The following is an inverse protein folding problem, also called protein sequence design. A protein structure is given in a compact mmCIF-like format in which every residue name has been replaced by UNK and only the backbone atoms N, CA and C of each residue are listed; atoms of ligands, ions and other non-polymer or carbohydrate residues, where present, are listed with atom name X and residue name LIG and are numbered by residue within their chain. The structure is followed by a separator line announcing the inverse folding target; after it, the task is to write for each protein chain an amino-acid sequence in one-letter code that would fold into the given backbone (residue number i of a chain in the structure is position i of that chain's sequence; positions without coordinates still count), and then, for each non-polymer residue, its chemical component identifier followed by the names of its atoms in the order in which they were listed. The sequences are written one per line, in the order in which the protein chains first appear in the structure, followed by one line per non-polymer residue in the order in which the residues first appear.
data_IF_184394729438
#
_entry.id   IF_184394729438
#
_cell.length_a   1.000
_cell.length_b   1.000
_cell.length_c   1.000
_cell.angle_alpha   90.00
_cell.angle_beta   90.00
_cell.angle_gamma   90.00
#
_symmetry.space_group_name_H-M   'P 1'
#
loop_
_entity.id
_entity.type
_entity.pdbx_description
1 polymer ?
#
# COMPACT_ATOMS: atom_id res chain seq x y z
N UNK A 1 9.93 -3.64 -7.97
CA UNK A 1 9.78 -2.17 -8.81
C UNK A 1 10.65 -1.35 -7.82
N UNK A 2 11.12 -0.47 -8.56
CA UNK A 2 12.33 0.37 -8.49
C UNK A 2 12.10 0.98 -6.70
N UNK A 3 10.68 1.62 -6.48
CA UNK A 3 10.69 2.31 -5.45
C UNK A 3 10.73 1.36 -4.08
N UNK A 4 9.47 -0.17 -4.76
CA UNK A 4 10.09 -1.12 -3.14
C UNK A 4 11.44 -1.28 -3.31
N UNK A 5 12.55 -1.38 -4.04
CA UNK A 5 14.03 -1.81 -3.58
C UNK A 5 14.28 -0.67 -3.23
N UNK A 6 14.25 0.80 -3.46
CA UNK A 6 14.51 1.83 -2.53
C UNK A 6 14.03 1.99 -1.34
N UNK A 7 12.88 1.81 -0.87
CA UNK A 7 12.07 1.63 0.36
C UNK A 7 12.71 0.98 1.17
N UNK A 8 12.92 -0.57 0.44
CA UNK A 8 13.39 -1.52 1.00
C UNK A 8 14.96 -1.36 1.40
N UNK A 9 15.65 -0.47 0.23
CA UNK A 9 17.10 -0.29 0.97
C UNK A 9 17.14 0.88 2.31
N UNK A 10 16.47 1.79 2.27
CA UNK A 10 16.47 2.51 3.12
C UNK A 10 16.07 2.25 4.48
N UNK A 11 15.09 1.20 4.64
CA UNK A 11 14.58 1.14 6.11
C UNK A 11 14.81 -0.17 6.59
N UNK A 12 15.82 -1.19 5.48
CA UNK A 12 16.38 -2.30 5.96
C UNK A 12 16.43 -3.02 7.53
N UNK A 13 16.97 -1.64 7.79
CA UNK A 13 17.34 -1.49 9.47
C UNK A 13 16.73 -1.48 10.50
N UNK A 14 15.36 -1.05 9.73
CA UNK A 14 14.29 -0.16 10.73
C UNK A 14 13.02 -1.38 10.59
N UNK A 15 12.87 -2.40 9.36
CA UNK A 15 12.29 -3.19 9.14
C UNK A 15 12.77 -4.36 10.16
N UNK A 16 12.15 -3.93 11.38
CA UNK A 16 12.36 -5.03 12.61
C UNK A 16 10.97 -5.27 13.53
N UNK A 17 9.70 -4.84 12.69
CA UNK A 17 8.63 -4.78 13.34
C UNK A 17 7.44 -5.10 12.44
N UNK A 18 6.43 -5.48 13.46
CA UNK A 18 5.01 -6.26 12.94
C UNK A 18 4.42 -5.43 11.76
N UNK A 19 3.61 -6.46 10.71
CA UNK A 19 3.36 -5.89 9.47
C UNK A 19 2.73 -4.39 9.48
N UNK A 20 2.03 -4.06 10.99
CA UNK A 20 1.35 -2.47 11.00
C UNK A 20 2.51 -1.65 11.17
N UNK A 21 3.71 -1.84 11.48
CA UNK A 21 4.72 -0.87 11.54
C UNK A 21 5.46 -0.60 10.36
N UNK A 22 5.21 -1.25 8.87
CA UNK A 22 5.52 -1.41 7.90
C UNK A 22 4.63 -0.55 6.81
N UNK A 23 3.21 -0.36 7.05
CA UNK A 23 2.17 0.25 7.17
C UNK A 23 2.52 1.28 7.32
N UNK A 24 2.34 1.79 8.52
CA UNK A 24 2.72 3.61 8.76
C UNK A 24 3.90 3.85 8.68
N UNK A 25 5.12 3.03 8.03
CA UNK A 25 6.17 3.80 7.48
C UNK A 25 6.46 3.97 6.05
N UNK A 26 5.72 3.11 5.14
CA UNK A 26 5.12 3.49 3.63
C UNK A 26 4.25 4.24 3.43
N UNK A 27 3.46 4.85 4.71
CA UNK A 27 2.44 6.02 4.34
C UNK A 27 3.20 7.10 4.93
N UNK A 28 4.02 7.10 5.71
CA UNK A 28 4.52 8.51 6.22
C UNK A 28 5.84 8.82 4.63
N UNK A 29 6.72 8.07 4.58
CA UNK A 29 7.03 8.07 3.08
C UNK A 29 6.26 9.12 2.13
N UNK A 30 4.53 8.71 1.94
CA UNK A 30 4.06 8.92 0.70
C UNK A 30 3.26 10.48 0.95
N UNK A 31 3.21 10.42 2.38
CA UNK A 31 1.83 11.33 3.13
C UNK A 31 2.67 12.94 2.80
N UNK A 32 3.81 13.50 2.90
CA UNK A 32 4.06 14.92 2.33
C UNK A 32 4.26 15.22 1.03
N UNK A 33 4.22 13.92 0.26
CA UNK A 33 4.41 13.83 -1.04
C UNK A 33 2.56 14.91 -1.83
N UNK A 34 2.73 16.07 -2.86
CA UNK A 34 2.34 16.25 -3.43
C UNK A 34 1.28 15.48 -4.35
N UNK A 35 -0.21 15.25 -4.99
CA UNK A 35 -0.87 14.95 -5.88
C UNK A 35 0.02 14.86 -7.13
N UNK A 36 0.38 15.98 -7.28
CA UNK A 36 1.60 15.95 -8.75
C UNK A 36 2.94 14.96 -8.78
N UNK A 37 3.49 15.13 -7.69
CA UNK A 37 4.43 14.14 -7.03
C UNK A 37 4.28 12.89 -7.31
N UNK A 38 3.14 12.35 -6.66
CA UNK A 38 2.75 10.72 -6.79
C UNK A 38 2.57 10.72 -8.32
N UNK A 39 1.83 11.13 -9.20
CA UNK A 39 1.62 11.45 -10.42
C UNK A 39 2.96 11.13 -11.31
N UNK A 40 3.73 12.07 -11.10
CA UNK A 40 5.11 11.73 -11.51
C UNK A 40 5.59 10.40 -11.34
N UNK A 41 5.37 10.09 -9.98
CA UNK A 41 6.13 8.72 -10.02
C UNK A 41 5.58 7.58 -10.79
N UNK A 42 4.32 7.50 -10.75
CA UNK A 42 3.18 6.67 -11.34
C UNK A 42 3.77 6.54 -12.82
N UNK A 43 4.05 7.63 -13.58
CA UNK A 43 4.31 7.51 -14.83
C UNK A 43 5.81 7.47 -15.62
N UNK A 44 6.27 7.35 -14.07
CA UNK A 44 8.07 6.21 -14.37
C UNK A 44 7.71 4.64 -14.24
N UNK A 45 6.36 4.26 -14.02
CA UNK A 45 6.52 3.00 -14.16
C UNK A 45 6.64 2.41 -15.56
N UNK A 46 6.94 1.08 -14.99
CA UNK A 46 6.72 0.05 -16.40
C UNK A 46 4.80 -0.42 -16.86
N UNK A 47 4.72 -0.84 -18.12
CA UNK A 47 3.18 -1.41 -17.99
C UNK A 47 2.86 -2.13 -17.28
N UNK A 48 4.32 -3.29 -16.66
CA UNK A 48 3.82 -4.41 -16.15
C UNK A 48 3.81 -3.88 -14.60
N UNK A 49 4.73 -2.63 -14.23
CA UNK A 49 4.53 -2.45 -12.62
C UNK A 49 3.00 -1.34 -12.39
N UNK A 50 2.82 -0.66 -13.28
CA UNK A 50 1.25 0.09 -13.86
C UNK A 50 0.40 -0.90 -13.14
N UNK A 51 0.12 -1.90 -14.08
CA UNK A 51 -0.81 -2.85 -13.87
C UNK A 51 -0.61 -3.28 -12.91
N UNK A 52 0.42 -3.90 -12.21
CA UNK A 52 0.64 -4.40 -10.73
C UNK A 52 -0.04 -3.35 -9.90
N UNK A 53 0.40 -2.59 -9.99
CA UNK A 53 -0.24 -1.73 -8.94
C UNK A 53 -1.49 -1.39 -9.12
N UNK A 54 -2.46 -1.19 -9.71
CA UNK A 54 -3.75 -1.20 -10.26
C UNK A 54 -4.45 -2.03 -9.95
N UNK A 55 -4.33 -3.53 -10.17
CA UNK A 55 -4.57 -4.98 -9.98
C UNK A 55 -4.94 -4.92 -8.20
N UNK A 56 -3.47 -4.45 -7.53
CA UNK A 56 -3.01 -4.23 -6.18
C UNK A 56 -4.16 -3.77 -5.31
N UNK A 57 -4.13 -2.15 -5.73
CA UNK A 57 -5.40 -1.34 -5.31
C UNK A 57 -6.65 -2.12 -5.59
N UNK A 58 -6.90 -2.06 -6.49
CA UNK A 58 -8.50 -2.40 -7.02
C UNK A 58 -9.18 -3.68 -6.58
N UNK A 59 -7.67 -4.81 -6.00
CA UNK A 59 -8.30 -6.15 -5.01
C UNK A 59 -8.59 -5.73 -3.59
N UNK A 60 -7.55 -4.41 -3.18
CA UNK A 60 -7.90 -4.34 -1.95
C UNK A 60 -9.49 -3.57 -1.60
N UNK A 61 -9.35 -2.94 -2.02
CA UNK A 61 -10.66 -2.18 -2.40
C UNK A 61 -12.03 -3.66 -2.57
N UNK A 62 -11.68 -4.42 -3.27
CA UNK A 62 -12.63 -5.08 -3.61
C UNK A 62 -12.88 -5.85 -2.47
N UNK A 63 -11.74 -6.22 -1.96
CA UNK A 63 -11.99 -6.83 -0.58
C UNK A 63 -12.88 -6.32 0.83
N UNK A 64 -12.02 -4.76 0.90
CA UNK A 64 -13.19 -3.79 2.19
C UNK A 64 -14.44 -4.04 1.73
N UNK A 65 -14.45 -4.07 0.39
CA UNK A 65 -16.53 -3.87 -0.13
C UNK A 65 -16.68 -5.07 0.14
N UNK A 66 -16.51 -6.26 -0.07
CA UNK A 66 -16.98 -7.66 0.13
C UNK A 66 -17.38 -7.94 1.47
N UNK A 67 -16.29 -8.01 1.99
CA UNK A 67 -16.45 -7.60 3.62
C UNK A 67 -17.59 -7.33 4.97
N UNK A 68 -17.71 -5.90 4.05
CA UNK A 68 -18.83 -4.95 4.71
C UNK A 68 -19.68 -5.08 4.25
N UNK A 69 -20.07 -5.72 3.21
CA UNK A 69 -21.44 -6.58 2.39
C UNK A 69 -21.25 -8.11 3.51
N UNK A 70 -20.72 -8.63 4.44
CA UNK A 70 -21.02 -9.75 4.68
C UNK A 70 -20.20 -11.03 3.75
N UNK A 71 -19.55 -10.57 2.73
CA UNK A 71 -19.51 -11.37 1.42
C UNK A 71 -17.88 -11.39 2.04
N UNK A 72 -17.17 -13.42 1.91
CA UNK A 72 -16.10 -13.74 2.28
C UNK A 72 -14.91 -13.56 3.67
N UNK A 73 -14.15 -13.59 3.38
CA UNK A 73 -13.24 -14.42 4.60
C UNK A 73 -13.34 -12.81 5.65
N UNK A 74 -12.87 -13.20 7.36
CA UNK A 74 -12.66 -12.17 8.10
C UNK A 74 -11.70 -11.82 8.23
N UNK A 75 -11.79 -10.07 7.97
CA UNK A 75 -10.40 -8.98 7.92
C UNK A 75 -9.09 -9.50 8.45
N UNK A 76 -8.33 -9.83 7.70
CA UNK A 76 -6.71 -10.06 8.50
C UNK A 76 -6.72 -8.78 9.58
N UNK A 77 -5.73 -9.16 10.13
CA UNK A 77 -4.96 -7.70 10.89
C UNK A 77 -4.90 -6.55 10.30
N UNK A 78 -4.66 -6.64 8.61
CA UNK A 78 -4.16 -5.77 7.97
C UNK A 78 -5.17 -4.68 7.25
N UNK A 79 -6.66 -5.35 7.47
CA UNK A 79 -7.84 -4.59 7.16
C UNK A 79 -8.23 -4.62 8.30
N UNK A 80 -8.01 -4.69 9.43
CA UNK A 80 -8.43 -3.46 10.65
C UNK A 80 -7.53 -2.59 10.59
N UNK A 81 -6.45 -2.54 10.52
CA UNK A 81 -5.51 -1.32 10.88
C UNK A 81 -5.73 -0.28 8.92
N UNK A 82 -6.00 -0.96 8.52
CA UNK A 82 -6.93 0.04 7.41
C UNK A 82 -8.11 0.95 7.79
N UNK A 83 -9.01 0.37 8.24
CA UNK A 83 -10.48 0.58 8.77
C UNK A 83 -9.99 1.28 9.89
N UNK A 84 -9.22 1.74 10.72
CA UNK A 84 -8.81 2.53 11.33
C UNK A 84 -8.54 4.33 10.95
N UNK A 85 -8.46 4.48 9.58
CA UNK A 85 -8.04 5.40 9.19
C UNK A 85 -9.07 6.00 8.49
N UNK A 86 -10.76 5.49 8.37
CA UNK A 86 -11.23 5.95 7.38
C UNK A 86 -12.81 6.14 8.52
#
# INVERSE_FOLDING_TARGET
MKIVDEIYAMYRNVLRGDEEDILALVMGLFLDHSREDLLAMIQGLSKEELLQMVTLYTYQLLRLKLSREGMGDPPDKDEQALRRFH
#
